data_IF_290991980483
#
_entry.id   IF_290991980483
#
_cell.length_a   1.000
_cell.length_b   1.000
_cell.length_c   1.000
_cell.angle_alpha   90.00
_cell.angle_beta   90.00
_cell.angle_gamma   90.00
#
_symmetry.space_group_name_H-M   'P 1'
#
loop_
_entity.id
_entity.type
_entity.pdbx_description
1 polymer ?
#
# COMPACT_ATOMS: atom_id res chain seq x y z
N UNK A 1 44.93 -14.51 -12.00
CA UNK A 1 44.19 -15.20 -11.37
C UNK A 1 42.73 -15.42 -11.93
N UNK A 2 42.37 -16.31 -13.13
CA UNK A 2 41.23 -15.95 -14.48
C UNK A 2 40.14 -17.08 -13.98
N UNK A 3 38.94 -16.63 -14.10
CA UNK A 3 37.71 -17.41 -14.06
C UNK A 3 37.24 -17.67 -15.06
N UNK A 4 37.16 -19.11 -15.60
CA UNK A 4 36.62 -19.61 -16.80
C UNK A 4 34.83 -19.69 -16.71
N UNK A 5 34.25 -18.82 -17.60
CA UNK A 5 32.99 -19.43 -17.50
C UNK A 5 32.70 -20.81 -18.45
N UNK A 6 32.18 -21.55 -17.33
CA UNK A 6 32.01 -23.15 -17.99
C UNK A 6 30.53 -23.19 -18.63
N UNK A 7 30.26 -22.79 -19.63
CA UNK A 7 28.94 -23.05 -20.84
C UNK A 7 28.77 -24.56 -21.33
N UNK A 8 27.82 -25.48 -20.41
CA UNK A 8 27.76 -26.45 -21.30
C UNK A 8 26.54 -26.46 -22.27
N UNK A 9 27.22 -26.87 -23.13
CA UNK A 9 26.32 -27.04 -24.48
C UNK A 9 25.43 -28.20 -24.48
N UNK A 10 24.06 -28.35 -24.23
CA UNK A 10 23.27 -29.42 -25.26
C UNK A 10 22.52 -29.50 -26.69
N UNK A 11 23.32 -30.02 -27.38
CA UNK A 11 22.97 -30.09 -28.84
C UNK A 11 21.90 -31.25 -28.93
N UNK A 12 20.79 -30.54 -29.75
CA UNK A 12 19.67 -31.32 -30.29
C UNK A 12 19.25 -31.14 -31.73
N UNK A 13 19.52 -32.14 -32.48
CA UNK A 13 18.96 -31.89 -33.99
C UNK A 13 18.42 -32.78 -34.26
N UNK A 14 17.10 -32.51 -34.66
CA UNK A 14 15.91 -32.06 -36.14
C UNK A 14 15.77 -33.93 -36.55
N UNK A 15 14.37 -34.04 -36.24
CA UNK A 15 13.33 -34.74 -37.05
C UNK A 15 12.27 -33.55 -37.74
N UNK A 16 12.94 -33.42 -39.02
CA UNK A 16 11.32 -32.95 -39.87
C UNK A 16 10.85 -34.14 -40.61
N UNK A 17 9.74 -34.12 -40.55
CA UNK A 17 8.17 -34.24 -41.38
C UNK A 17 6.92 -33.70 -41.32
N UNK A 18 6.43 -32.72 -42.07
CA UNK A 18 4.96 -32.43 -42.65
C UNK A 18 4.73 -32.57 -43.50
N UNK A 19 3.14 -32.94 -44.26
CA UNK A 19 1.94 -32.86 -43.66
C UNK A 19 1.17 -34.16 -44.08
N UNK A 20 -0.31 -33.75 -43.42
CA UNK A 20 -1.02 -34.12 -44.12
C UNK A 20 -2.81 -33.68 -43.36
N UNK A 21 -3.40 -33.15 -44.21
CA UNK A 21 -4.59 -32.68 -44.24
C UNK A 21 -5.68 -33.37 -43.58
N UNK A 22 -6.50 -33.00 -42.80
CA UNK A 22 -8.03 -33.00 -42.78
C UNK A 22 -8.25 -32.23 -42.26
N UNK A 23 -9.84 -31.75 -43.07
CA UNK A 23 -10.80 -30.89 -42.46
C UNK A 23 -11.59 -31.66 -41.56
N UNK A 24 -12.16 -30.03 -40.56
CA UNK A 24 -13.42 -30.31 -39.85
C UNK A 24 -14.18 -30.61 -39.94
N UNK A 25 -14.94 -31.04 -38.83
CA UNK A 25 -16.01 -30.06 -38.78
C UNK A 25 -15.91 -29.71 -37.14
N UNK A 26 -17.22 -28.49 -36.98
CA UNK A 26 -17.16 -27.82 -35.62
C UNK A 26 -17.68 -28.26 -34.61
N UNK A 27 -17.46 -27.52 -33.62
CA UNK A 27 -18.18 -28.28 -32.12
C UNK A 27 -18.83 -26.32 -31.83
N UNK A 28 -20.24 -27.13 -31.51
CA UNK A 28 -20.76 -25.46 -30.90
C UNK A 28 -20.93 -25.25 -29.74
N UNK A 29 -21.02 -24.04 -29.64
CA UNK A 29 -21.66 -23.12 -27.89
C UNK A 29 -22.28 -24.12 -27.25
N UNK A 30 -20.99 -24.19 -26.30
CA UNK A 30 -21.60 -24.59 -24.43
C UNK A 30 -20.65 -24.01 -23.33
N UNK A 31 -20.54 -22.78 -22.72
CA UNK A 31 -22.00 -22.69 -22.13
C UNK A 31 -21.57 -21.00 -21.94
N UNK A 32 -22.58 -19.99 -22.34
CA UNK A 32 -22.87 -18.75 -21.25
C UNK A 32 -22.60 -18.44 -20.11
N UNK A 33 -21.65 -18.00 -19.28
CA UNK A 33 -21.34 -17.42 -18.36
C UNK A 33 -22.53 -16.19 -18.26
N UNK A 34 -24.15 -16.50 -17.92
CA UNK A 34 -24.91 -15.69 -17.36
C UNK A 34 -24.50 -15.04 -15.79
N UNK A 35 -23.73 -13.63 -16.80
CA UNK A 35 -22.98 -12.54 -15.56
C UNK A 35 -24.93 -12.08 -15.35
N UNK A 36 -25.55 -11.76 -13.79
CA UNK A 36 -26.72 -11.47 -13.70
C UNK A 36 -25.55 -10.64 -13.15
N UNK A 37 -25.93 -9.07 -13.90
CA UNK A 37 -25.32 -7.60 -13.39
C UNK A 37 -26.07 -7.65 -11.74
N UNK A 38 -24.95 -6.99 -10.56
CA UNK A 38 -25.49 -6.44 -9.54
C UNK A 38 -26.55 -5.22 -9.31
N UNK A 39 -27.62 -6.41 -8.63
CA UNK A 39 -28.26 -5.51 -7.97
C UNK A 39 -27.99 -4.60 -7.18
N UNK A 40 -28.48 -3.35 -7.21
CA UNK A 40 -28.23 -2.27 -5.92
C UNK A 40 -27.55 -2.80 -4.91
N UNK A 41 -25.82 -2.18 -4.83
CA UNK A 41 -25.36 -2.18 -3.27
C UNK A 41 -26.08 -2.75 -1.96
N UNK A 42 -25.98 -3.79 -2.22
CA UNK A 42 -26.27 -4.91 -1.13
C UNK A 42 -25.28 -3.97 -0.20
N UNK A 43 -25.96 -3.76 0.60
CA UNK A 43 -25.47 -2.73 2.76
C UNK A 43 -24.82 -4.49 3.29
N UNK A 44 -23.51 -4.04 3.54
CA UNK A 44 -22.46 -4.90 4.19
C UNK A 44 -23.34 -4.83 5.43
N UNK A 45 -23.49 -6.47 6.16
CA UNK A 45 -23.99 -6.67 7.33
C UNK A 45 -23.78 -5.84 8.09
N UNK A 46 -24.79 -4.78 8.47
CA UNK A 46 -24.19 -4.15 9.65
C UNK A 46 -24.06 -5.23 11.70
N UNK A 47 -24.17 -6.14 11.42
CA UNK A 47 -23.94 -7.29 12.93
C UNK A 47 -22.90 -8.03 11.91
N UNK A 48 -21.92 -8.40 13.02
CA UNK A 48 -21.10 -8.84 13.11
C UNK A 48 -19.79 -8.08 13.69
N UNK A 49 -18.74 -8.66 13.88
CA UNK A 49 -17.54 -8.36 14.46
C UNK A 49 -16.74 -7.13 13.10
N UNK A 50 -15.60 -6.18 14.03
CA UNK A 50 -15.26 -5.41 13.18
C UNK A 50 -14.23 -5.93 11.98
N UNK A 51 -14.17 -5.64 10.97
CA UNK A 51 -12.51 -5.42 10.45
C UNK A 51 -11.57 -4.18 10.91
N UNK A 52 -9.85 -4.86 10.23
CA UNK A 52 -9.40 -4.36 11.15
C UNK A 52 -8.92 -2.60 10.68
N UNK A 53 -9.28 -2.59 9.25
CA UNK A 53 -9.79 -1.30 9.21
C UNK A 53 -10.66 -0.65 9.85
N UNK A 54 -12.10 -1.05 10.76
CA UNK A 54 -12.84 -0.25 10.92
C UNK A 54 -12.30 0.14 12.53
N UNK A 55 -11.66 -1.39 12.83
CA UNK A 55 -10.67 -1.14 14.07
C UNK A 55 -9.78 -0.24 14.58
N UNK A 56 -9.01 0.17 12.93
CA UNK A 56 -8.19 1.19 13.58
C UNK A 56 -8.56 2.66 13.22
N UNK A 57 -9.31 2.87 12.18
CA UNK A 57 -10.56 3.94 12.01
C UNK A 57 -11.31 4.63 13.14
N UNK A 58 -11.67 3.74 13.86
CA UNK A 58 -12.31 3.48 15.50
C UNK A 58 -11.29 4.42 16.51
N UNK A 59 -10.08 3.67 16.70
CA UNK A 59 -9.05 5.03 17.51
C UNK A 59 -8.81 6.36 17.29
N UNK A 60 -9.29 6.73 16.01
CA UNK A 60 -8.49 7.29 15.32
C UNK A 60 -9.97 8.57 15.24
N UNK A 61 -11.42 7.82 15.45
CA UNK A 61 -12.36 8.40 15.33
C UNK A 61 -12.70 9.46 16.26
N UNK A 62 -13.61 10.52 16.18
CA UNK A 62 -13.30 12.03 17.06
C UNK A 62 -14.89 12.04 17.17
N UNK A 63 -15.38 11.68 18.14
CA UNK A 63 -17.09 12.32 19.19
C UNK A 63 -17.81 11.17 18.91
N UNK A 64 -16.95 9.96 19.13
CA UNK A 64 -17.87 8.66 19.26
C UNK A 64 -17.91 8.66 20.48
N UNK A 65 -19.65 8.12 21.05
CA UNK A 65 -20.17 7.78 21.97
C UNK A 65 -19.58 6.57 22.41
N UNK A 66 -19.46 6.20 23.74
CA UNK A 66 -19.36 4.63 24.64
C UNK A 66 -19.88 3.97 23.71
N UNK A 67 -19.31 2.56 23.31
CA UNK A 67 -19.44 1.79 22.83
C UNK A 67 -20.62 1.50 21.48
N UNK A 68 -19.83 2.93 20.72
CA UNK A 68 -20.28 2.93 19.28
C UNK A 68 -18.86 2.86 18.30
N UNK A 69 -19.39 1.66 17.82
CA UNK A 69 -18.18 0.53 16.76
C UNK A 69 -18.56 1.95 15.34
N UNK A 70 -17.30 2.03 14.88
CA UNK A 70 -17.29 2.26 13.00
C UNK A 70 -17.50 0.83 12.28
N UNK A 71 -18.36 1.67 11.25
CA UNK A 71 -19.26 0.68 10.19
C UNK A 71 -18.71 1.21 8.83
N UNK A 72 -18.44 0.35 7.70
CA UNK A 72 -18.46 0.69 6.57
C UNK A 72 -19.45 1.49 6.13
N UNK A 73 -19.53 2.39 5.59
CA UNK A 73 -20.92 3.52 5.18
C UNK A 73 -20.66 4.72 6.36
N UNK A 74 -20.32 4.20 7.14
CA UNK A 74 -20.03 5.62 8.17
C UNK A 74 -19.23 6.60 8.00
N UNK A 75 -19.90 8.10 8.13
CA UNK A 75 -19.69 9.58 7.85
C UNK A 75 -19.02 9.56 9.05
N UNK A 76 -17.57 9.46 9.38
CA UNK A 76 -16.92 10.08 10.77
C UNK A 76 -15.76 11.25 10.70
N UNK A 77 -15.54 12.09 11.60
CA UNK A 77 -14.52 12.71 11.41
C UNK A 77 -13.62 12.09 12.54
N UNK A 78 -12.30 12.37 11.82
CA UNK A 78 -11.09 11.12 12.07
C UNK A 78 -9.71 12.52 12.52
N UNK A 79 -8.94 12.14 13.45
CA UNK A 79 -7.89 12.68 13.74
C UNK A 79 -6.78 11.42 13.71
N UNK A 80 -6.05 11.78 12.21
CA UNK A 80 -4.66 11.13 11.95
C UNK A 80 -3.88 11.31 12.69
N UNK A 81 -2.58 10.10 12.86
CA UNK A 81 -1.47 9.97 13.73
C UNK A 81 -0.39 11.84 13.00
N UNK A 82 -0.55 11.37 12.13
CA UNK A 82 0.23 11.99 11.03
C UNK A 82 -0.38 12.35 10.00
N UNK A 83 -0.31 13.61 9.02
CA UNK A 83 -0.20 14.27 7.93
C UNK A 83 1.25 14.29 7.44
N UNK A 84 1.52 13.54 6.41
CA UNK A 84 2.58 13.70 5.23
C UNK A 84 2.37 14.36 4.15
N UNK A 85 3.32 15.44 3.75
CA UNK A 85 2.95 16.13 2.51
C UNK A 85 4.89 16.06 2.19
N UNK A 86 4.78 15.98 0.71
CA UNK A 86 6.20 16.33 0.69
C UNK A 86 6.70 17.13 -0.59
N UNK A 87 7.36 17.63 -1.40
CA UNK A 87 7.18 18.50 -2.34
C UNK A 87 5.91 19.08 -2.26
N UNK A 88 4.90 18.90 -2.33
CA UNK A 88 3.52 19.42 -2.80
C UNK A 88 3.57 20.41 -1.46
N UNK A 89 4.19 19.86 -0.20
CA UNK A 89 3.84 21.52 1.10
C UNK A 89 3.91 22.42 -0.14
N UNK A 90 4.59 23.03 -0.65
CA UNK A 90 4.68 24.26 -1.09
C UNK A 90 3.12 24.98 -1.87
N UNK A 91 2.52 24.01 -2.18
CA UNK A 91 1.16 24.29 -2.82
C UNK A 91 0.24 23.92 -1.64
N UNK A 92 0.25 23.15 -0.61
CA UNK A 92 -0.45 23.09 0.52
C UNK A 92 -0.11 24.28 0.76
N UNK A 93 0.98 24.96 1.93
CA UNK A 93 1.21 26.53 2.48
C UNK A 93 0.18 27.42 1.93
N UNK A 94 0.23 27.95 0.52
CA UNK A 94 -1.02 28.83 0.40
C UNK A 94 -2.47 28.69 0.33
N UNK A 95 -3.03 26.97 0.31
CA UNK A 95 -4.32 26.79 0.42
C UNK A 95 -5.13 27.07 2.25
N UNK A 96 -3.68 26.30 2.98
CA UNK A 96 -4.05 26.50 4.61
C UNK A 96 -4.07 28.38 4.90
N UNK A 97 -2.85 29.55 4.08
CA UNK A 97 -3.21 30.31 4.52
C UNK A 97 -4.81 31.08 4.13
N UNK A 98 -4.96 30.48 3.12
CA UNK A 98 -5.99 31.26 2.08
C UNK A 98 -7.58 30.31 3.12
N UNK A 99 -7.27 29.62 3.56
CA UNK A 99 -8.68 29.10 4.92
C UNK A 99 -8.62 30.23 6.27
N UNK A 100 -7.41 31.28 6.01
CA UNK A 100 -7.00 32.05 7.38
C UNK A 100 -6.61 31.54 8.65
N UNK A 101 -6.21 30.38 8.20
CA UNK A 101 -4.91 29.66 9.21
C UNK A 101 -3.95 30.41 9.43
N UNK A 102 -3.20 30.65 10.37
CA UNK A 102 -1.86 31.32 10.71
C UNK A 102 -0.99 30.20 11.29
N UNK A 103 -1.72 29.71 12.51
CA UNK A 103 -1.12 28.35 13.31
C UNK A 103 -1.19 26.87 12.76
N UNK A 104 -0.83 25.89 13.00
CA UNK A 104 -0.82 24.63 13.15
C UNK A 104 -1.56 24.01 14.12
N UNK A 105 -2.87 22.90 14.24
CA UNK A 105 -3.78 22.77 15.03
C UNK A 105 -2.98 21.85 15.91
N UNK A 106 -1.90 21.53 15.34
CA UNK A 106 -1.09 20.19 16.03
C UNK A 106 0.19 20.29 15.46
N UNK A 107 0.82 21.02 15.86
CA UNK A 107 2.46 20.77 14.76
C UNK A 107 3.23 19.84 15.03
N UNK A 108 2.82 18.77 15.92
CA UNK A 108 3.45 17.25 15.92
C UNK A 108 3.16 16.59 14.58
N UNK A 109 1.87 16.94 14.05
CA UNK A 109 0.82 15.87 13.29
C UNK A 109 1.43 16.41 11.84
N UNK A 110 1.65 17.66 11.23
CA UNK A 110 2.44 17.35 9.88
C UNK A 110 3.70 17.05 9.86
N UNK A 111 4.24 16.07 9.22
CA UNK A 111 5.41 15.60 8.40
C UNK A 111 5.67 15.87 7.43
N UNK A 112 6.82 16.96 7.10
CA UNK A 112 7.40 17.47 5.61
C UNK A 112 8.16 16.17 5.20
N UNK A 113 8.54 16.26 3.99
CA UNK A 113 9.57 14.80 3.57
C UNK A 113 9.68 15.23 2.04
N UNK A 114 11.01 15.44 1.61
CA UNK A 114 11.13 16.72 0.20
C UNK A 114 11.92 14.89 -0.23
N UNK A 115 11.55 14.72 -1.97
CA UNK A 115 11.92 13.55 -2.20
C UNK A 115 11.72 13.56 -4.32
N UNK A 116 10.55 14.19 -4.44
CA UNK A 116 9.86 14.01 -5.53
C UNK A 116 10.79 14.32 -6.82
N UNK A 117 11.50 15.90 -6.53
CA UNK A 117 12.04 17.01 -7.18
C UNK A 117 13.94 17.13 -6.61
N UNK A 118 14.12 16.18 -6.34
CA UNK A 118 15.80 16.77 -5.17
C UNK A 118 16.81 16.57 -6.56
N UNK A 119 16.90 16.34 -7.69
CA UNK A 119 17.67 16.63 -8.48
C UNK A 119 17.11 17.98 -9.10
N UNK A 120 16.46 18.54 -9.56
CA UNK A 120 15.98 19.85 -9.84
C UNK A 120 16.96 21.10 -9.26
N UNK A 121 17.91 21.49 -9.05
CA UNK A 121 18.65 22.32 -8.61
C UNK A 121 18.51 23.84 -9.18
N UNK A 122 17.15 24.19 -9.69
CA UNK A 122 16.87 25.60 -9.98
C UNK A 122 16.82 26.30 -8.72
N UNK A 123 16.83 27.54 -9.51
CA UNK A 123 16.43 28.70 -8.40
C UNK A 123 15.38 29.26 -7.49
N UNK A 124 14.75 28.42 -8.92
CA UNK A 124 13.03 28.45 -8.39
C UNK A 124 12.36 27.40 -7.51
N UNK A 125 12.75 25.80 -7.29
CA UNK A 125 12.65 24.58 -6.85
C UNK A 125 13.81 25.02 -5.43
N UNK A 126 14.52 25.17 -5.63
CA UNK A 126 15.63 25.85 -4.20
C UNK A 126 14.49 27.03 -3.26
N UNK A 127 14.21 27.87 -3.79
CA UNK A 127 13.01 28.56 -3.12
C UNK A 127 12.29 28.24 -3.09
N UNK A 128 11.70 27.06 -3.36
CA UNK A 128 10.14 25.95 -3.01
C UNK A 128 10.45 25.75 -1.81
N UNK A 129 11.73 24.70 -1.61
CA UNK A 129 12.62 23.96 -0.74
C UNK A 129 12.66 24.91 0.57
N UNK A 130 13.40 25.51 0.35
CA UNK A 130 13.91 27.04 1.18
C UNK A 130 12.63 27.19 2.38
N UNK A 131 11.26 27.37 0.79
CA UNK A 131 9.99 28.14 2.11
C UNK A 131 9.04 26.90 2.57
N UNK A 132 9.59 25.78 2.35
CA UNK A 132 8.88 24.67 2.46
C UNK A 132 9.62 24.85 4.69
N UNK A 133 11.16 24.56 4.61
CA UNK A 133 11.91 23.92 5.14
C UNK A 133 10.86 25.16 6.47
N UNK A 134 11.44 26.74 6.24
CA UNK A 134 11.11 27.86 6.90
C UNK A 134 9.72 27.92 7.43
N UNK A 135 8.52 27.18 6.60
CA UNK A 135 7.17 27.01 7.18
C UNK A 135 7.28 25.43 8.40
N UNK A 136 8.49 25.14 7.90
CA UNK A 136 8.31 23.52 9.29
C UNK A 136 8.43 24.45 10.42
N UNK A 137 10.09 24.87 10.24
CA UNK A 137 11.20 25.71 11.71
C UNK A 137 9.58 26.93 12.09
N UNK A 138 8.96 27.41 11.52
CA UNK A 138 7.91 28.26 12.19
C UNK A 138 6.95 28.20 12.88
N UNK A 139 6.58 26.75 12.31
CA UNK A 139 5.70 25.67 13.27
C UNK A 139 5.85 24.85 13.90
N UNK A 140 7.18 24.73 13.58
CA UNK A 140 7.59 23.16 14.98
C UNK A 140 7.74 22.29 14.29
N UNK A 141 7.36 22.08 13.06
CA UNK A 141 6.62 20.70 12.75
C UNK A 141 8.40 19.60 11.89
N UNK A 142 7.90 18.48 12.33
CA UNK A 142 8.82 17.56 11.37
C UNK A 142 8.95 17.56 9.82
N UNK A 143 10.41 17.73 9.99
CA UNK A 143 11.01 18.05 8.44
C UNK A 143 12.12 17.22 8.18
N UNK A 144 12.05 16.67 7.02
CA UNK A 144 13.32 15.81 6.10
C UNK A 144 13.59 16.54 4.86
N UNK A 145 15.05 16.75 4.94
CA UNK A 145 15.46 17.33 3.49
C UNK A 145 15.58 16.78 2.84
N UNK A 146 15.69 17.28 1.09
CA UNK A 146 15.98 16.64 0.12
C UNK A 146 17.11 15.89 0.26
N UNK A 147 17.05 14.53 -0.06
CA UNK A 147 17.85 13.11 -0.12
C UNK A 147 18.08 12.29 1.12
N UNK A 148 16.95 12.85 2.48
CA UNK A 148 16.64 11.68 3.26
C UNK A 148 16.78 10.90 2.77
N UNK A 149 15.07 10.34 1.56
CA UNK A 149 15.01 9.14 1.50
C UNK A 149 13.15 9.39 0.82
N UNK A 150 12.68 8.97 -0.20
CA UNK A 150 11.26 8.85 -0.48
C UNK A 150 10.43 8.70 0.73
N UNK A 151 9.63 9.84 0.75
CA UNK A 151 8.84 9.89 2.08
C UNK A 151 8.21 8.89 2.96
N UNK A 152 7.46 8.04 1.97
CA UNK A 152 6.76 6.77 2.54
C UNK A 152 7.62 5.76 3.27
N UNK A 153 9.08 5.48 2.71
CA UNK A 153 10.39 4.89 3.32
C UNK A 153 10.23 5.44 5.06
N UNK A 154 10.45 6.72 4.42
CA UNK A 154 11.08 7.55 5.15
C UNK A 154 9.76 7.65 6.86
N UNK A 155 8.55 7.53 6.48
CA UNK A 155 7.52 7.35 7.59
C UNK A 155 7.41 6.41 8.53
N UNK A 156 7.43 5.04 7.56
CA UNK A 156 7.59 3.62 7.82
C UNK A 156 9.07 3.82 8.61
N UNK A 157 10.35 3.78 8.22
CA UNK A 157 11.31 3.50 8.83
C UNK A 157 12.00 4.18 10.09
N UNK A 158 11.23 5.66 10.22
CA UNK A 158 11.36 6.64 11.28
C UNK A 158 9.91 5.98 12.13
N UNK A 159 9.23 5.58 12.22
CA UNK A 159 7.92 4.44 13.17
C UNK A 159 7.20 5.70 12.87
N UNK A 160 7.28 6.56 12.35
CA UNK A 160 5.50 7.75 11.60
C UNK A 160 4.53 6.96 11.36
N UNK A 161 4.29 6.02 10.67
CA UNK A 161 3.25 5.32 10.17
C UNK A 161 3.80 4.24 10.71
N UNK A 162 3.32 4.06 12.17
CA UNK A 162 3.39 3.30 13.61
C UNK A 162 2.39 2.22 13.53
N UNK A 163 2.38 0.74 13.63
CA UNK A 163 1.48 -0.51 13.48
C UNK A 163 0.35 0.40 14.70
N UNK A 164 -0.79 -0.42 13.97
CA UNK A 164 -2.39 0.24 14.18
C UNK A 164 -2.40 1.94 14.23
N UNK A 165 -1.61 2.57 13.83
CA UNK A 165 -2.01 3.68 13.92
C UNK A 165 -2.85 4.21 12.29
N UNK A 166 -3.72 5.26 12.43
CA UNK A 166 -4.01 5.83 10.91
C UNK A 166 -3.35 6.97 10.55
N UNK A 167 -2.55 7.24 9.63
CA UNK A 167 -1.80 7.96 8.58
C UNK A 167 -2.40 8.43 7.15
N UNK A 168 -2.66 9.64 7.22
CA UNK A 168 -3.07 10.14 6.02
C UNK A 168 -1.77 10.99 5.53
N UNK A 169 -1.81 10.61 3.71
CA UNK A 169 -1.01 11.61 3.34
C UNK A 169 -0.87 12.52 1.79
N UNK A 170 -0.47 13.79 1.83
CA UNK A 170 -0.84 14.18 0.70
C UNK A 170 -0.26 13.68 -0.83
N UNK A 171 -0.61 12.47 -0.70
CA UNK A 171 -0.07 11.26 -1.90
C UNK A 171 -0.35 10.10 -1.71
N UNK A 172 -0.85 9.79 -3.04
CA UNK A 172 -2.22 8.60 -3.80
C UNK A 172 -1.37 7.64 -3.33
N UNK A 173 -0.17 6.90 -2.57
CA UNK A 173 0.58 5.78 -2.49
C UNK A 173 0.96 5.84 -0.90
N UNK A 174 0.20 6.43 0.15
CA UNK A 174 0.55 6.51 1.27
C UNK A 174 -0.60 5.21 1.50
N UNK A 175 -1.32 4.39 0.81
CA UNK A 175 -1.23 3.27 0.88
C UNK A 175 -0.31 1.86 1.30
N UNK A 176 0.82 2.37 0.81
CA UNK A 176 1.87 1.69 1.66
C UNK A 176 2.33 1.31 3.03
N UNK A 177 1.67 2.03 3.74
CA UNK A 177 1.70 2.28 5.20
C UNK A 177 0.89 0.67 5.77
N UNK A 178 -0.03 0.43 4.83
CA UNK A 178 -0.76 -1.03 5.15
C UNK A 178 0.12 -2.40 5.56
N UNK A 179 1.50 -2.19 4.90
CA UNK A 179 2.22 -3.03 4.83
C UNK A 179 2.91 -3.18 6.40
N UNK A 180 2.66 -2.37 6.82
CA UNK A 180 3.37 -2.37 8.53
C UNK A 180 2.25 -2.41 9.67
N UNK A 181 0.81 -2.95 9.02
CA UNK A 181 -0.15 -2.59 10.12
C UNK A 181 -0.74 -1.27 10.58
N UNK A 182 -0.56 -0.62 9.23
CA UNK A 182 -0.54 1.27 9.60
C UNK A 182 -1.63 1.86 8.55
N UNK A 183 -2.96 1.84 9.07
CA UNK A 183 -3.77 2.27 8.09
C UNK A 183 -3.81 3.55 7.29
N UNK A 184 -3.50 3.25 6.05
CA UNK A 184 -2.66 4.38 5.01
C UNK A 184 -3.69 4.62 4.11
N UNK A 185 -4.13 5.84 4.15
CA UNK A 185 -4.45 6.31 3.20
C UNK A 185 -4.58 7.81 2.38
N UNK A 186 -4.57 7.94 0.96
CA UNK A 186 -4.05 9.71 0.03
C UNK A 186 -5.39 10.59 0.58
N UNK A 187 -5.50 12.10 1.14
CA UNK A 187 -5.69 13.10 1.06
C UNK A 187 -5.07 14.09 -0.38
N UNK A 188 -6.45 14.95 -0.68
CA UNK A 188 -5.57 16.22 -1.44
C UNK A 188 -5.42 17.19 -0.99
N UNK A 189 -4.48 18.06 -1.42
CA UNK A 189 -3.67 19.24 -1.03
C UNK A 189 -4.99 20.42 0.17
N UNK A 190 -5.98 20.26 -0.42
CA UNK A 190 -7.29 21.19 0.34
C UNK A 190 -7.22 20.40 1.51
N UNK A 191 -7.83 19.08 1.70
CA UNK A 191 -7.93 18.21 2.76
C UNK A 191 -6.63 18.56 3.85
N UNK A 192 -5.36 18.27 2.86
CA UNK A 192 -4.06 18.46 3.85
C UNK A 192 -3.85 19.88 4.93
N UNK A 193 -4.34 21.19 4.08
CA UNK A 193 -4.73 22.42 4.81
C UNK A 193 -5.44 22.28 5.56
N UNK A 194 -6.85 21.89 5.41
CA UNK A 194 -7.78 21.84 6.78
C UNK A 194 -7.43 20.54 7.52
N UNK A 195 -6.81 19.27 7.67
CA UNK A 195 -6.14 19.00 8.21
C UNK A 195 -5.34 19.92 8.82
N UNK A 196 -4.25 20.47 8.81
CA UNK A 196 -3.07 21.20 9.12
C UNK A 196 -3.63 22.20 10.40
N UNK A 197 -5.35 23.24 9.58
CA UNK A 197 -6.09 23.59 10.41
C UNK A 197 -6.74 23.26 11.74
N UNK A 198 -7.36 21.82 11.68
CA UNK A 198 -8.09 21.31 12.81
C UNK A 198 -7.76 20.17 13.21
N UNK A 199 -6.86 19.85 12.61
CA UNK A 199 -6.23 18.61 13.22
C UNK A 199 -6.72 17.25 12.84
N UNK A 200 -7.98 17.44 12.04
CA UNK A 200 -8.88 16.44 11.96
C UNK A 200 -9.39 16.42 10.00
N UNK A 201 -9.85 15.40 10.10
CA UNK A 201 -11.00 15.24 8.71
C UNK A 201 -12.11 14.35 8.70
N UNK A 202 -13.19 15.10 7.70
CA UNK A 202 -14.02 13.91 7.60
C UNK A 202 -13.42 12.61 6.75
N UNK A 203 -14.14 11.58 6.86
CA UNK A 203 -13.85 10.00 6.52
C UNK A 203 -15.02 8.93 6.28
N UNK A 204 -15.72 8.86 5.53
CA UNK A 204 -16.22 7.03 4.69
C UNK A 204 -15.58 6.47 4.85
N UNK A 205 -15.76 5.45 5.89
CA UNK A 205 -15.22 4.33 6.02
C UNK A 205 -15.52 3.42 4.92
N UNK A 206 -14.47 2.74 4.24
CA UNK A 206 -14.45 1.91 2.58
C UNK A 206 -15.44 0.74 3.19
N UNK A 207 -16.38 0.32 2.17
CA UNK A 207 -15.92 -1.13 2.15
C UNK A 207 -15.26 -1.64 2.62
N UNK A 208 -14.85 -3.19 2.99
CA UNK A 208 -13.70 -3.42 2.99
C UNK A 208 -13.79 -4.49 2.17
N UNK A 209 -12.64 -5.30 1.39
CA UNK A 209 -12.53 -6.75 0.92
C UNK A 209 -11.62 -7.47 1.25
N UNK A 210 -11.54 -8.46 1.48
CA UNK A 210 -10.84 -9.33 1.72
C UNK A 210 -10.30 -10.10 0.85
N UNK A 211 -8.96 -9.98 0.96
CA UNK A 211 -7.56 -10.83 0.07
C UNK A 211 -6.88 -11.68 0.52
N UNK A 212 -7.78 -13.04 0.16
CA UNK A 212 -6.87 -14.24 1.01
C UNK A 212 -5.85 -14.57 0.19
N UNK A 213 -4.17 -14.43 0.49
CA UNK A 213 -3.35 -15.27 0.31
C UNK A 213 -2.95 -16.61 0.68
N UNK A 214 -2.81 -17.07 -0.25
CA UNK A 214 -2.62 -19.07 0.26
C UNK A 214 -1.49 -19.35 -0.82
N UNK A 215 -1.07 -20.77 0.05
CA UNK A 215 0.48 -21.48 -0.37
C UNK A 215 1.34 -19.98 -0.02
N UNK A 216 2.63 -20.31 -0.97
CA UNK A 216 3.87 -19.89 -0.80
C UNK A 216 4.44 -19.31 -1.86
N UNK A 217 5.18 -18.35 -1.91
CA UNK A 217 6.09 -17.41 -3.37
C UNK A 217 6.68 -18.89 -3.54
N UNK A 218 7.20 -18.61 -4.92
CA UNK A 218 7.98 -19.75 -5.52
C UNK A 218 9.20 -19.28 -5.80
N UNK A 219 10.27 -20.03 -5.65
CA UNK A 219 11.55 -18.92 -5.65
C UNK A 219 11.79 -18.17 -6.90
N UNK A 220 12.42 -16.44 -6.62
CA UNK A 220 12.02 -15.56 -7.35
C UNK A 220 11.11 -14.44 -7.62
N UNK A 221 9.79 -15.22 -6.87
CA UNK A 221 8.61 -14.44 -7.12
C UNK A 221 8.63 -13.61 -6.07
N UNK A 222 8.45 -11.93 -5.80
CA UNK A 222 7.87 -10.88 -5.04
C UNK A 222 6.83 -10.56 -5.15
N UNK A 223 6.75 -9.80 -3.24
CA UNK A 223 5.61 -8.77 -3.16
C UNK A 223 4.80 -8.04 -4.68
N UNK A 224 5.91 -7.84 -5.04
CA UNK A 224 5.49 -7.16 -6.57
C UNK A 224 4.79 -7.93 -7.54
N UNK A 225 5.28 -9.09 -7.32
CA UNK A 225 4.55 -9.90 -8.52
C UNK A 225 3.11 -10.59 -8.03
N UNK A 226 3.01 -10.62 -6.26
CA UNK A 226 1.27 -10.95 -6.07
C UNK A 226 1.04 -9.28 -6.58
N UNK A 227 1.40 -8.73 -6.21
CA UNK A 227 -0.07 -7.18 -6.41
C UNK A 227 -0.32 -7.16 -8.16
N UNK A 228 0.88 -6.88 -8.83
CA UNK A 228 0.79 -7.03 -10.44
C UNK A 228 -0.05 -8.28 -10.78
N UNK A 229 -0.11 -9.40 -10.37
CA UNK A 229 -1.22 -10.73 -10.47
C UNK A 229 -2.31 -10.14 -9.94
N UNK A 230 -2.46 -9.55 -8.76
CA UNK A 230 -4.31 -8.83 -8.91
C UNK A 230 -4.19 -7.93 -9.57
N UNK A 231 -4.03 -6.50 -10.00
CA UNK A 231 -4.19 -5.94 -10.71
C UNK A 231 -4.69 -5.90 -11.88
N UNK A 232 -3.94 -7.38 -12.17
CA UNK A 232 -4.25 -8.59 -13.92
C UNK A 232 -5.42 -9.27 -13.58
N UNK A 233 -5.43 -10.06 -13.06
CA UNK A 233 -6.56 -10.82 -12.68
C UNK A 233 -7.76 -9.73 -12.17
N UNK A 234 -7.59 -9.36 -11.04
CA UNK A 234 -9.01 -8.33 -11.11
C UNK A 234 -8.65 -6.84 -11.58
N UNK A 235 -8.85 -7.10 -13.25
CA UNK A 235 -9.13 -5.57 -13.67
C UNK A 235 -9.87 -4.94 -13.64
N UNK A 236 -11.16 -5.20 -13.62
CA UNK A 236 -12.40 -4.89 -13.81
C UNK A 236 -13.38 -3.87 -12.55
N UNK A 237 -12.18 -3.11 -12.04
CA UNK A 237 -12.58 -2.43 -10.21
C UNK A 237 -13.57 -2.80 -9.55
N UNK A 238 -13.16 -4.29 -9.23
CA UNK A 238 -13.14 -5.62 -8.57
C UNK A 238 -13.23 -5.03 -6.67
N UNK A 239 -12.08 -4.08 -6.47
CA UNK A 239 -11.90 -3.29 -5.43
C UNK A 239 -11.45 -2.22 -5.28
N UNK A 240 -12.15 -1.68 -6.67
CA UNK A 240 -12.38 0.41 -6.99
C UNK A 240 -13.38 0.93 -5.60
N UNK A 241 -12.64 2.06 -4.95
CA UNK A 241 -12.84 2.60 -3.61
C UNK A 241 -13.24 1.77 -2.46
N UNK A 242 -12.38 0.37 -2.49
CA UNK A 242 -12.71 -0.20 -0.98
C UNK A 242 -11.56 -0.13 -0.59
N UNK A 243 -11.34 -0.58 0.77
CA UNK A 243 -10.06 -0.66 1.97
C UNK A 243 -10.19 -2.41 1.71
N UNK A 244 -8.57 -2.95 1.32
CA UNK A 244 -8.26 -3.98 0.80
C UNK A 244 -7.66 -4.55 2.44
N UNK A 245 -8.28 -5.68 3.04
CA UNK A 245 -7.25 -6.93 4.06
C UNK A 245 -6.80 -7.89 3.30
N UNK A 246 -5.20 -7.91 3.56
CA UNK A 246 -4.46 -8.87 2.88
C UNK A 246 -4.63 -10.11 4.12
N UNK A 247 -4.98 -11.26 3.92
CA UNK A 247 -5.00 -12.08 4.95
C UNK A 247 -4.52 -13.38 4.17
N UNK A 248 -4.65 -15.00 5.47
CA UNK A 248 -4.36 -16.13 5.01
C UNK A 248 -2.83 -16.37 5.39
N UNK A 249 -2.45 -17.34 5.05
CA UNK A 249 -1.10 -18.43 5.57
C UNK A 249 0.19 -17.51 4.48
N UNK A 250 -0.21 -17.53 3.26
CA UNK A 250 0.33 -16.26 2.50
C UNK A 250 0.41 -15.38 2.71
N UNK A 251 -0.06 -14.34 3.64
CA UNK A 251 0.25 -12.91 3.74
C UNK A 251 1.16 -12.96 5.02
N UNK A 252 0.82 -13.87 5.81
CA UNK A 252 1.55 -13.82 7.15
C UNK A 252 3.16 -14.46 6.58
N UNK A 253 3.36 -15.32 5.69
CA UNK A 253 4.89 -15.94 5.30
C UNK A 253 5.39 -14.89 4.76
N UNK A 254 4.76 -13.74 4.05
CA UNK A 254 5.14 -12.70 3.46
C UNK A 254 6.39 -11.60 4.31
N UNK A 255 7.53 -11.19 3.71
CA UNK A 255 8.77 -10.35 4.65
C UNK A 255 7.77 -8.88 4.31
N UNK A 256 8.27 -8.46 5.25
CA UNK A 256 7.93 -6.61 5.11
C UNK A 256 8.04 -5.98 4.01
N UNK A 257 8.95 -6.29 3.49
CA UNK A 257 9.68 -5.59 1.98
C UNK A 257 8.28 -5.68 0.97
N UNK A 258 7.62 -6.95 1.10
CA UNK A 258 7.15 -7.59 0.30
C UNK A 258 5.37 -6.99 0.27
N UNK A 259 5.58 -6.93 1.85
CA UNK A 259 4.14 -6.20 2.57
C UNK A 259 3.71 -4.77 1.92
N UNK A 260 5.14 -4.15 2.26
CA UNK A 260 4.95 -3.14 1.43
C UNK A 260 4.93 -2.78 0.08
N UNK A 261 5.49 -3.45 -0.90
CA UNK A 261 4.91 -3.47 -2.40
C UNK A 261 4.00 -3.79 -2.37
N UNK A 262 3.26 -4.46 -2.13
CA UNK A 262 1.90 -5.29 -2.56
C UNK A 262 0.69 -3.60 -1.94
N UNK A 263 0.80 -3.70 -0.69
CA UNK A 263 0.46 -2.56 -0.25
C UNK A 263 0.16 -0.97 -0.68
N UNK A 264 1.48 -0.23 -1.15
CA UNK A 264 1.98 0.54 -2.31
C UNK A 264 1.09 0.34 -3.45
N UNK A 265 1.36 -0.72 -4.26
CA UNK A 265 0.43 -0.45 -5.27
C UNK A 265 -1.00 -0.90 -5.59
N UNK A 266 -1.51 -0.92 -4.25
CA UNK A 266 -3.30 -1.23 -3.94
C UNK A 266 -3.66 0.00 -4.77
N UNK A 267 -2.75 1.41 -4.67
CA UNK A 267 -3.54 2.56 -5.40
C UNK A 267 -3.40 2.59 -6.80
N UNK A 268 -2.81 1.60 -7.76
CA UNK A 268 -3.13 1.11 -9.02
C UNK A 268 -4.05 0.13 -9.41
N UNK A 269 -4.48 -0.40 -8.26
CA UNK A 269 -5.87 -1.01 -8.51
C UNK A 269 -7.12 -0.58 -8.21
N UNK A 270 -6.93 0.56 -7.45
CA UNK A 270 -8.52 1.45 -7.57
C UNK A 270 -8.73 1.46 -5.72
N UNK A 271 -8.20 0.79 -4.98
CA UNK A 271 -8.44 0.53 -3.50
C UNK A 271 -7.81 1.68 -2.80
N UNK A 272 -8.66 2.20 -1.86
CA UNK A 272 -7.86 3.46 -0.85
C UNK A 272 -7.23 3.15 0.31
N UNK A 273 -7.16 1.80 0.65
CA UNK A 273 -5.76 1.33 1.69
C UNK A 273 -6.14 -0.16 1.52
N UNK A 274 -4.44 -0.16 1.93
CA UNK A 274 -4.11 -2.06 1.19
C UNK A 274 -3.43 -2.40 2.55
N UNK A 275 -4.15 -2.97 3.45
CA UNK A 275 -3.91 -3.27 5.16
C UNK A 275 -3.42 -4.59 5.50
N UNK A 276 -2.15 -5.21 6.11
CA UNK A 276 -1.65 -6.03 6.70
C UNK A 276 -2.21 -6.30 7.96
N UNK A 277 -2.01 -7.49 8.69
CA UNK A 277 -2.50 -7.58 10.38
C UNK A 277 -1.01 -7.23 10.69
N UNK A 278 -0.67 -6.83 12.27
CA UNK A 278 0.34 -6.77 12.96
C UNK A 278 0.21 -7.95 13.62
N UNK A 279 1.72 -8.52 13.20
CA UNK A 279 1.96 -9.93 13.58
C UNK A 279 3.74 -10.36 13.46
N UNK A 280 4.14 -11.46 14.38
CA UNK A 280 6.01 -11.42 14.37
C UNK A 280 6.90 -11.14 13.51
N UNK A 281 5.97 -11.10 11.91
CA UNK A 281 6.78 -10.50 11.22
C UNK A 281 7.17 -9.01 11.26
N UNK A 282 6.06 -8.52 11.32
CA UNK A 282 6.30 -7.20 11.70
C UNK A 282 6.83 -6.62 12.81
N UNK A 283 7.17 -7.29 14.12
CA UNK A 283 7.62 -7.00 15.44
C UNK A 283 8.67 -7.32 15.30
N UNK A 284 9.59 -8.36 14.58
CA UNK A 284 10.68 -8.59 14.21
C UNK A 284 11.85 -7.68 13.42
N UNK A 285 10.76 -7.03 12.23
CA UNK A 285 10.77 -5.81 11.21
C UNK A 285 11.13 -5.33 12.25
N UNK A 286 10.14 -4.77 12.95
CA UNK A 286 10.70 -3.32 13.87
C UNK A 286 12.02 -3.21 15.20
N UNK A 287 12.24 -4.78 15.95
CA UNK A 287 13.40 -5.06 16.28
C UNK A 287 14.50 -5.00 15.54
N UNK A 288 14.47 -4.93 14.37
CA UNK A 288 15.91 -4.94 13.19
C UNK A 288 16.12 -3.80 12.90
N UNK A 289 15.03 -2.62 12.81
CA UNK A 289 15.23 -1.68 12.73
C UNK A 289 15.61 -0.56 13.74
N UNK A 290 14.79 -0.68 15.36
CA UNK A 290 15.67 -0.38 16.38
C UNK A 290 17.36 -0.98 16.92
N UNK A 291 17.50 -1.74 16.23
CA UNK A 291 18.91 -2.18 16.26
C UNK A 291 20.04 -1.31 15.44
N UNK A 292 19.66 -0.19 14.64
CA UNK A 292 20.20 0.15 13.61
C UNK A 292 21.29 1.44 14.50
N UNK A 293 22.40 1.61 13.61
CA UNK A 293 23.40 2.64 14.20
C UNK A 293 22.81 3.91 14.12
N UNK A 294 21.45 4.13 13.63
CA UNK A 294 20.61 5.61 13.39
C UNK A 294 19.35 5.35 13.17
N UNK A 295 18.93 3.84 14.30
CA UNK A 295 17.02 3.77 14.33
C UNK A 295 16.45 5.52 14.99
N UNK A 296 15.78 5.44 14.65
CA UNK A 296 15.06 6.50 15.46
C UNK A 296 13.64 5.92 16.07
N UNK A 297 13.11 4.50 15.28
CA UNK A 297 12.66 3.94 16.05
C UNK A 297 13.42 3.39 17.65
N UNK A 298 12.97 3.30 18.67
CA UNK A 298 13.48 2.95 20.11
C UNK A 298 13.34 2.06 20.39
N UNK A 299 14.00 0.95 20.97
CA UNK A 299 14.05 -0.76 21.33
C UNK A 299 12.54 -0.60 22.39
N UNK A 300 12.65 0.49 22.99
CA UNK A 300 11.52 0.97 24.20
C UNK A 300 10.03 0.58 23.52
N UNK A 301 9.89 1.23 22.57
CA UNK A 301 8.75 1.70 21.45
C UNK A 301 8.45 0.19 20.80
N UNK A 302 9.14 -0.63 20.58
CA UNK A 302 8.86 -1.90 19.85
C UNK A 302 8.50 -2.87 21.04
N UNK A 303 9.41 -2.61 22.09
CA UNK A 303 9.28 -3.70 23.31
C UNK A 303 7.79 -3.48 23.74
N UNK A 304 7.29 -2.45 23.58
CA UNK A 304 5.98 -1.76 23.65
C UNK A 304 4.51 -2.06 23.18
N UNK A 305 5.34 -2.02 22.09
CA UNK A 305 4.13 -2.80 20.75
C UNK A 305 3.57 -4.37 20.71
N UNK A 306 4.98 -4.69 21.15
CA UNK A 306 5.38 -6.59 21.23
C UNK A 306 4.21 -6.96 22.64
N UNK A 307 4.49 -5.86 23.64
CA UNK A 307 3.57 -6.31 24.95
C UNK A 307 2.02 -5.85 24.74
N UNK A 308 1.55 -5.01 24.10
CA UNK A 308 0.03 -4.61 23.29
C UNK A 308 -0.43 -5.45 22.53
N UNK A 309 0.46 -6.40 21.54
CA UNK A 309 0.08 -7.22 20.74
C UNK A 309 0.15 -8.47 21.61
N UNK A 310 0.69 -8.77 22.38
CA UNK A 310 0.69 -10.09 23.32
C UNK A 310 -0.52 -10.14 24.50
N UNK A 311 -0.68 -8.76 24.61
CA UNK A 311 -1.99 -8.29 26.01
C UNK A 311 -3.30 -8.19 25.29
N UNK A 312 -3.52 -7.80 23.84
CA UNK A 312 -4.51 -8.20 23.21
C UNK A 312 -4.24 -8.71 22.08
N UNK A 313 -4.44 -9.68 21.36
CA UNK A 313 -4.27 -10.12 19.80
C UNK A 313 -5.27 -9.70 18.96
N UNK A 314 -6.49 -9.56 19.68
CA UNK A 314 -7.69 -9.52 18.77
C UNK A 314 -7.96 -8.09 18.25
N UNK A 315 -6.95 -7.28 19.08
CA UNK A 315 -6.85 -5.81 18.56
C UNK A 315 -5.88 -5.48 17.47
N UNK A 316 -5.55 -6.50 17.09
CA UNK A 316 -4.58 -6.49 16.11
C UNK A 316 -4.65 -7.14 14.53
N UNK A 317 -6.03 -7.64 14.88
CA UNK A 317 -6.46 -8.67 13.41
C UNK A 317 -8.20 -8.16 13.63
N UNK A 318 -8.47 -8.28 12.12
CA UNK A 318 -10.08 -8.34 12.45
C UNK A 318 -10.85 -9.51 13.35
N UNK A 319 -12.16 -9.22 13.57
CA UNK A 319 -12.73 -9.85 14.45
C UNK A 319 -13.19 -11.42 13.80
N UNK A 320 -13.55 -12.74 14.02
CA UNK A 320 -13.59 -13.62 13.12
C UNK A 320 -14.77 -13.45 12.51
N UNK A 321 -16.04 -13.10 12.79
CA UNK A 321 -17.43 -13.14 12.56
C UNK A 321 -17.59 -11.45 11.57
N UNK A 322 -16.10 -10.80 11.56
CA UNK A 322 -15.81 -9.74 10.58
C UNK A 322 -16.62 -9.35 9.13
N UNK A 323 -17.75 -8.45 9.09
CA UNK A 323 -18.03 -8.67 7.56
C UNK A 323 -17.48 -8.10 6.82
N UNK A 324 -17.19 -8.34 5.42
CA UNK A 324 -16.48 -8.18 4.34
C UNK A 324 -17.47 -7.82 3.24
N UNK A 325 -17.15 -6.90 2.67
CA UNK A 325 -17.93 -6.65 1.34
C UNK A 325 -17.68 -8.02 0.33
N UNK A 326 -16.39 -7.91 0.17
CA UNK A 326 -15.88 -9.07 -1.25
C UNK A 326 -14.96 -9.96 -0.51
N UNK A 327 -14.76 -11.11 -0.63
CA UNK A 327 -13.81 -11.94 -1.07
C UNK A 327 -13.13 -12.26 -2.07
N UNK A 328 -11.71 -12.14 -2.14
CA UNK A 328 -10.89 -12.28 -3.32
C UNK A 328 -10.44 -13.35 -2.56
N UNK A 329 -9.15 -14.40 -3.43
CA UNK A 329 -8.44 -15.08 -2.92
C UNK A 329 -7.23 -15.49 -3.78
N UNK A 330 -5.75 -15.55 -4.02
CA UNK A 330 -5.15 -15.93 -4.96
C UNK A 330 -3.93 -17.13 -4.14
N UNK A 331 -3.67 -18.21 -4.86
CA UNK A 331 -2.85 -19.26 -5.07
C UNK A 331 -1.31 -18.11 -5.12
N UNK A 332 -0.77 -18.19 -4.40
CA UNK A 332 0.53 -18.11 -4.40
C UNK A 332 1.70 -18.83 -5.12
N UNK A 333 1.30 -20.27 -5.26
CA UNK A 333 2.20 -21.30 -5.89
C UNK A 333 2.41 -21.05 -7.35
N UNK A 334 0.68 -20.54 -7.78
CA UNK A 334 0.78 -20.60 -9.22
C UNK A 334 1.59 -18.75 -9.92
N UNK A 335 2.10 -18.17 -8.85
CA UNK A 335 2.93 -16.81 -9.43
C UNK A 335 3.59 -17.68 -9.94
N UNK A 336 4.43 -16.62 -10.57
CA UNK A 336 5.63 -16.46 -11.79
C UNK A 336 5.96 -15.07 -11.80
N UNK A 337 7.50 -15.33 -12.35
CA UNK A 337 7.85 -13.21 -12.06
C UNK A 337 6.91 -13.04 -12.93
N UNK A 338 6.15 -11.53 -12.87
CA UNK A 338 5.74 -11.01 -13.76
C UNK A 338 6.48 -9.47 -14.01
N UNK A 339 6.09 -9.09 -15.72
CA UNK A 339 6.33 -7.56 -15.86
C UNK A 339 5.17 -7.09 -16.33
N UNK A 340 5.17 -5.73 -15.62
CA UNK A 340 3.66 -4.76 -15.91
C UNK A 340 3.72 -3.86 -17.52
N UNK A 341 2.94 -3.50 -18.11
CA UNK A 341 3.22 -2.75 -19.12
C UNK A 341 3.05 -3.23 -20.42
N UNK A 342 3.28 -2.25 -21.71
CA UNK A 342 4.13 -1.22 -21.16
C UNK A 342 3.29 0.05 -21.06
N UNK A 343 2.13 0.66 -21.14
CA UNK A 343 1.12 1.85 -20.76
C UNK A 343 0.05 1.38 -19.90
N UNK A 344 0.09 0.34 -19.48
CA UNK A 344 -0.85 -0.47 -18.00
C UNK A 344 -0.76 -1.24 -16.88
N UNK A 345 -0.69 -0.43 -15.62
CA UNK A 345 0.33 -1.40 -14.39
C UNK A 345 -0.85 -2.69 -14.42
N UNK A 346 -2.23 -2.46 -15.19
CA UNK A 346 -3.15 -3.52 -15.18
C UNK A 346 -3.21 -4.95 -16.48
N UNK A 347 -1.80 -4.52 -17.63
CA UNK A 347 -1.18 -5.29 -17.67
C UNK A 347 -0.15 -5.96 -17.74
N UNK A 348 -0.41 -7.54 -17.53
CA UNK A 348 0.96 -8.16 -16.89
C UNK A 348 1.23 -9.12 -18.07
N UNK A 349 2.72 -9.52 -18.07
CA UNK A 349 3.05 -10.46 -18.92
C UNK A 349 3.63 -11.47 -17.75
N UNK A 350 3.95 -12.76 -18.30
CA UNK A 350 4.81 -13.83 -17.17
C UNK A 350 6.41 -13.36 -17.85
N UNK A 351 7.31 -13.45 -17.15
CA UNK A 351 8.27 -13.28 -17.56
C UNK A 351 8.93 -14.10 -18.56
N UNK A 352 9.46 -15.18 -18.55
CA UNK A 352 9.20 -16.20 -19.22
C UNK A 352 8.65 -16.22 -20.70
N UNK A 353 7.59 -15.71 -20.69
CA UNK A 353 6.73 -15.13 -22.12
C UNK A 353 7.23 -13.65 -22.54
N UNK A 354 7.79 -12.49 -21.80
CA UNK A 354 8.43 -11.53 -22.26
C UNK A 354 10.19 -12.00 -22.83
N UNK A 355 10.47 -13.21 -22.22
CA UNK A 355 11.98 -13.51 -22.23
C UNK A 355 12.20 -13.82 -24.18
N UNK A 356 11.14 -14.71 -24.74
CA UNK A 356 10.94 -14.82 -25.35
C UNK A 356 11.25 -14.15 -27.08
N UNK A 357 10.58 -12.67 -26.41
CA UNK A 357 10.37 -11.61 -27.62
C UNK A 357 12.15 -10.61 -27.32
N UNK A 358 12.74 -11.32 -26.49
CA UNK A 358 14.29 -10.47 -26.54
C UNK A 358 13.79 -9.23 -26.61
N UNK A 359 13.38 -8.76 -25.80
CA UNK A 359 12.92 -6.69 -26.02
C UNK A 359 14.25 -6.19 -25.18
N UNK A 360 15.12 -5.27 -26.20
CA UNK A 360 16.00 -4.62 -25.73
C UNK A 360 15.63 -3.65 -24.61
N UNK A 361 16.30 -3.60 -23.03
CA UNK A 361 16.52 -2.91 -22.46
C UNK A 361 17.70 -1.67 -22.18
N UNK A 362 17.33 -0.50 -22.56
CA UNK A 362 18.13 0.33 -22.64
C UNK A 362 18.60 0.98 -21.34
N UNK A 363 17.76 0.93 -20.39
CA UNK A 363 17.64 1.53 -19.11
C UNK A 363 16.96 0.81 -18.12
N UNK A 364 17.35 0.88 -17.08
CA UNK A 364 17.05 -0.10 -16.13
C UNK A 364 17.05 0.62 -14.67
N UNK A 365 16.30 0.82 -14.00
CA UNK A 365 15.93 1.55 -12.54
C UNK A 365 15.44 0.76 -11.43
N UNK A 366 16.15 0.19 -10.06
CA UNK A 366 15.82 -0.18 -9.23
C UNK A 366 16.44 1.11 -8.16
N UNK A 367 15.41 1.30 -7.88
CA UNK A 367 15.20 2.71 -6.94
C UNK A 367 15.20 1.74 -5.27
#
# INVERSE_FOLDING_TARGET
MSFRLLVAAAAARRVGTAPRTHRHPALAARRGFVFTAPRAEEAVPQHGGQTLVEKIAQRHAVGLGAGEAVRSGDFIAIRPRHVMTHDNTGAVIPKFRSIGATRLADAQQPVFALDHDIQNTSAKNMAKYHGIEQFAQTHGSRFYPAGRGIAHQVLVEEGLAWPGSMVVGSDSHSNMYGGVGCLGTPVVRTDAAAIWATAQTWWQAPPVARVELRGALPPGVVGKDVIVALCALFSHDEVLNHAVEFVGAGAHALPIEDRLAISNMTTEWGALAGLFAVDDVTLRWYESCAARPRATVSADAVAALRASVEAEPSRWIADRDAAYAKHLWLDLESLTPHVSGPDSVKVATPLAALERRRVSINKAYIV
#
